data_IF_966404993952
#
_entry.id   IF_966404993952
#
_cell.length_a   1.000
_cell.length_b   1.000
_cell.length_c   1.000
_cell.angle_alpha   90.00
_cell.angle_beta   90.00
_cell.angle_gamma   90.00
#
_symmetry.space_group_name_H-M   'P 1'
#
loop_
_entity.id
_entity.type
_entity.pdbx_description
1 polymer ?
#
# COMPACT_ATOMS: atom_id res chain seq x y z
N UNK A 1 9.66 16.09 0.90
CA UNK A 1 8.86 15.57 1.41
C UNK A 1 7.24 15.38 1.41
N UNK A 2 6.62 16.32 1.33
CA UNK A 2 5.29 16.32 0.93
C UNK A 2 4.69 15.40 -0.28
N UNK A 3 5.10 16.25 -1.62
CA UNK A 3 4.45 15.83 -3.20
C UNK A 3 4.97 13.89 -2.61
N UNK A 4 6.01 13.61 -2.65
CA UNK A 4 6.18 12.19 -2.44
C UNK A 4 5.45 11.34 -1.70
N UNK A 5 5.27 11.80 -0.70
CA UNK A 5 3.92 10.95 0.57
C UNK A 5 2.67 11.15 -0.48
N UNK A 6 2.35 12.60 -1.14
CA UNK A 6 0.98 12.49 -1.74
C UNK A 6 0.97 11.55 -2.58
N UNK A 7 2.21 11.53 -3.52
CA UNK A 7 2.26 10.58 -4.90
C UNK A 7 2.39 9.12 -4.37
N UNK A 8 2.76 8.38 -3.31
CA UNK A 8 2.62 7.39 -2.25
C UNK A 8 1.52 6.80 -1.74
N UNK A 9 0.90 7.83 -1.62
CA UNK A 9 -0.81 7.48 -1.07
C UNK A 9 -2.01 7.57 -2.07
N UNK A 10 -1.91 8.26 -2.62
CA UNK A 10 -2.43 7.75 -4.32
C UNK A 10 -2.28 6.81 -4.87
N UNK A 11 -0.89 5.90 -4.85
CA UNK A 11 -0.93 4.86 -5.83
C UNK A 11 -1.22 4.11 -4.58
N UNK A 12 -1.25 3.89 -3.35
CA UNK A 12 -0.98 2.88 -2.70
C UNK A 12 -2.83 2.82 -2.56
N UNK A 13 -3.99 3.75 -2.77
CA UNK A 13 -5.47 4.13 -2.47
C UNK A 13 -5.69 3.63 -4.03
N UNK A 14 -5.15 3.65 -5.02
CA UNK A 14 -5.11 3.29 -6.39
C UNK A 14 -5.20 1.57 -6.69
N UNK A 15 -4.10 1.22 -5.47
CA UNK A 15 -4.09 -0.19 -5.29
C UNK A 15 -5.17 -1.07 -4.37
N UNK A 16 -5.54 -0.23 -3.25
CA UNK A 16 -6.80 -0.50 -2.69
C UNK A 16 -8.10 -0.39 -3.59
N UNK A 17 -8.27 -0.07 -4.51
CA UNK A 17 -9.50 -0.06 -5.35
C UNK A 17 -9.60 -0.75 -6.14
N UNK A 18 -8.09 -1.03 -6.86
CA UNK A 18 -7.93 -2.79 -7.96
C UNK A 18 -8.15 -3.54 -7.23
N UNK A 19 -8.00 -3.65 -6.14
CA UNK A 19 -8.05 -5.25 -5.40
C UNK A 19 -9.64 -5.52 -4.68
N UNK A 20 -10.30 -4.51 -4.34
CA UNK A 20 -11.78 -3.81 -4.06
C UNK A 20 -12.57 -4.20 -5.33
N UNK A 21 -12.30 -3.70 -6.27
CA UNK A 21 -12.83 -4.32 -7.36
C UNK A 21 -12.60 -5.15 -7.95
N UNK A 22 -11.69 -5.66 -7.84
CA UNK A 22 -11.36 -7.38 -8.37
C UNK A 22 -12.46 -8.02 -7.50
N UNK A 23 -12.66 -8.06 -6.10
CA UNK A 23 -13.35 -8.97 -5.38
C UNK A 23 -14.88 -8.37 -5.36
N UNK A 24 -15.41 -7.35 -6.14
CA UNK A 24 -16.78 -7.36 -6.15
C UNK A 24 -16.68 -8.13 -7.55
N UNK A 25 -15.79 -7.73 -8.43
CA UNK A 25 -16.55 -8.58 -9.92
C UNK A 25 -16.63 -9.95 -9.81
N UNK A 26 -15.66 -10.17 -9.22
CA UNK A 26 -15.67 -11.91 -8.56
C UNK A 26 -16.00 -12.59 -7.27
N UNK A 27 -16.91 -12.02 -6.87
CA UNK A 27 -18.12 -11.83 -5.62
C UNK A 27 -18.99 -13.29 -5.83
N UNK A 28 -19.28 -13.44 -7.12
CA UNK A 28 -20.18 -14.35 -7.83
C UNK A 28 -19.82 -15.75 -8.21
N UNK A 29 -18.31 -15.81 -8.03
CA UNK A 29 -17.59 -16.71 -9.06
C UNK A 29 -17.16 -17.93 -7.70
N UNK A 30 -17.37 -19.21 -8.11
CA UNK A 30 -17.74 -20.31 -7.66
C UNK A 30 -16.18 -20.45 -7.01
N UNK A 31 -15.45 -20.72 -6.15
CA UNK A 31 -13.94 -20.99 -5.40
C UNK A 31 -13.72 -19.28 -6.00
N UNK A 32 -14.50 -18.55 -5.62
CA UNK A 32 -12.94 -17.07 -5.25
C UNK A 32 -12.40 -16.88 -4.17
N UNK A 33 -11.33 -16.65 -4.11
CA UNK A 33 -11.17 -15.80 -3.03
C UNK A 33 -10.25 -14.83 -2.56
N UNK A 34 -11.26 -13.66 -1.45
CA UNK A 34 -11.33 -12.10 -1.65
C UNK A 34 -9.32 -12.02 -1.22
N UNK A 35 -9.33 -10.78 -1.69
CA UNK A 35 -7.92 -10.19 -1.50
C UNK A 35 -7.96 -9.20 -0.70
N UNK A 36 -6.59 -8.94 -0.06
CA UNK A 36 -6.78 -7.54 0.41
C UNK A 36 -5.39 -7.09 0.10
N UNK A 37 -5.11 -5.50 -0.26
CA UNK A 37 -4.16 -4.63 -0.05
C UNK A 37 -3.42 -4.68 1.38
N UNK A 38 -2.46 -4.84 1.71
CA UNK A 38 -1.61 -4.46 2.47
C UNK A 38 -0.47 -3.50 2.96
N UNK A 39 -0.65 -2.74 3.22
CA UNK A 39 0.52 -1.28 3.16
C UNK A 39 1.46 -1.03 4.70
N UNK A 40 2.16 -0.73 4.07
CA UNK A 40 3.45 -0.44 4.74
C UNK A 40 3.82 0.70 4.53
N UNK A 41 4.61 1.48 5.87
CA UNK A 41 5.27 2.78 5.94
C UNK A 41 6.76 2.94 5.52
N UNK A 42 7.25 3.28 4.57
CA UNK A 42 8.42 4.15 3.84
C UNK A 42 8.94 4.89 4.52
N UNK A 43 9.97 4.04 5.69
CA UNK A 43 11.25 4.92 6.47
C UNK A 43 12.47 5.75 5.42
N UNK A 44 12.67 6.38 5.40
CA UNK A 44 13.79 7.16 4.62
C UNK A 44 15.45 6.50 5.99
N UNK A 45 15.69 5.82 5.80
CA UNK A 45 17.17 5.34 6.52
C UNK A 45 17.71 5.00 5.83
N UNK A 46 18.68 6.84 6.10
CA UNK A 46 19.68 7.04 5.30
C UNK A 46 20.70 6.45 5.82
N UNK A 47 21.83 5.02 5.59
CA UNK A 47 22.48 4.43 6.41
C UNK A 47 23.44 4.80 7.14
N UNK A 48 23.32 6.40 7.59
CA UNK A 48 24.09 7.21 8.91
C UNK A 48 22.94 7.84 9.02
N UNK A 49 21.83 7.83 8.94
CA UNK A 49 20.47 8.53 10.06
C UNK A 49 19.84 7.41 10.87
N UNK A 50 19.80 8.48 12.26
CA UNK A 50 18.91 7.78 13.27
C UNK A 50 17.38 6.89 12.69
N UNK A 51 17.44 5.96 12.65
CA UNK A 51 15.82 5.20 12.73
C UNK A 51 15.05 5.76 13.13
N UNK A 52 15.41 6.11 14.47
CA UNK A 52 13.98 6.84 15.45
C UNK A 52 13.41 8.16 15.64
N UNK A 53 14.34 8.41 14.57
CA UNK A 53 13.85 10.21 14.35
C UNK A 53 13.51 10.32 13.08
N UNK A 54 13.71 9.78 11.92
CA UNK A 54 13.44 9.41 10.60
C UNK A 54 11.87 9.93 10.40
N UNK A 55 11.55 10.93 9.35
CA UNK A 55 10.22 11.37 8.93
C UNK A 55 10.18 10.31 7.92
N UNK A 56 8.53 9.62 8.16
CA UNK A 56 7.97 8.85 6.82
C UNK A 56 8.01 9.44 5.93
N UNK A 57 8.47 8.70 4.84
CA UNK A 57 8.13 9.44 3.46
C UNK A 57 7.18 9.14 2.54
N UNK A 58 6.36 8.53 3.01
CA UNK A 58 5.19 7.23 2.61
C UNK A 58 4.61 6.41 3.15
N UNK A 59 3.53 5.70 1.34
CA UNK A 59 3.37 4.28 1.82
C UNK A 59 3.72 3.51 0.90
N UNK A 60 3.86 2.30 1.36
CA UNK A 60 3.36 1.28 0.00
C UNK A 60 2.59 0.03 -0.31
N UNK A 61 2.33 -0.28 -1.19
CA UNK A 61 1.53 -1.47 -1.29
C UNK A 61 2.97 -2.76 -0.30
N UNK A 62 2.49 -3.18 0.52
CA UNK A 62 3.49 -4.12 1.03
C UNK A 62 3.45 -6.07 0.25
N UNK A 63 2.26 -5.68 0.37
CA UNK A 63 1.23 -7.26 -0.19
C UNK A 63 -0.51 -7.59 -0.04
N UNK A 64 -0.35 -8.20 -1.37
CA UNK A 64 -1.95 -8.29 -1.64
C UNK A 64 -1.98 -9.80 -0.78
N UNK A 65 -2.97 -10.10 -0.34
CA UNK A 65 -3.13 -11.25 0.65
C UNK A 65 -4.60 -11.88 0.33
N UNK A 66 -4.57 -13.14 -0.33
CA UNK A 66 -5.99 -13.98 -0.49
C UNK A 66 -6.59 -14.75 0.81
#
# INVERSE_FOLDING_TARGET
MSFNTSITGLNAAQKDLDVTSNNIANANSTGFKSSRAQFGDIYAVSAYGNSKTATGQGVLTEAVQQ
#
